data_IF_734866216007
#
_entry.id   IF_734866216007
#
_cell.length_a   1.000
_cell.length_b   1.000
_cell.length_c   1.000
_cell.angle_alpha   90.00
_cell.angle_beta   90.00
_cell.angle_gamma   90.00
#
_symmetry.space_group_name_H-M   'P 1'
#
loop_
_entity.id
_entity.type
_entity.pdbx_description
1 polymer ?
#
# COMPACT_ATOMS: atom_id res chain seq x y z
N UNK A 1 17.31 66.58 -43.33
CA UNK A 1 16.80 65.99 -41.69
C UNK A 1 16.38 65.12 -41.49
N UNK A 2 17.24 64.07 -41.16
CA UNK A 2 16.56 62.73 -40.83
C UNK A 2 16.34 62.54 -39.83
N UNK A 3 14.44 62.75 -39.11
CA UNK A 3 14.38 62.15 -37.48
C UNK A 3 15.14 60.16 -37.33
N UNK A 4 15.80 60.48 -36.11
CA UNK A 4 16.63 59.40 -35.72
C UNK A 4 15.26 58.19 -35.16
N UNK A 5 14.68 57.41 -35.87
CA UNK A 5 13.80 56.05 -35.23
C UNK A 5 14.34 56.08 -34.02
N UNK A 6 13.45 55.88 -32.82
CA UNK A 6 13.56 55.21 -31.45
C UNK A 6 13.48 53.82 -31.23
N UNK A 7 14.29 53.56 -30.62
CA UNK A 7 15.25 52.20 -30.71
C UNK A 7 14.15 51.63 -29.50
N UNK A 8 13.06 50.49 -30.28
CA UNK A 8 12.06 50.17 -28.84
C UNK A 8 12.73 48.56 -28.55
N UNK A 9 13.70 48.50 -28.93
CA UNK A 9 14.42 46.81 -28.87
C UNK A 9 14.86 47.17 -27.06
N UNK A 10 15.11 48.21 -26.48
CA UNK A 10 15.69 47.57 -25.33
C UNK A 10 15.08 47.18 -24.22
N UNK A 11 13.89 47.80 -24.00
CA UNK A 11 12.33 47.51 -22.73
C UNK A 11 12.33 45.97 -22.72
N UNK A 12 11.98 45.61 -23.95
CA UNK A 12 11.93 43.95 -23.84
C UNK A 12 12.69 42.95 -23.25
N UNK A 13 14.18 43.39 -24.00
CA UNK A 13 15.42 42.62 -22.95
C UNK A 13 15.38 42.78 -21.93
N UNK A 14 15.79 44.39 -21.49
CA UNK A 14 15.44 44.69 -19.71
C UNK A 14 14.31 44.20 -19.46
N UNK A 15 13.16 43.87 -19.26
CA UNK A 15 12.51 43.24 -19.28
C UNK A 15 12.59 41.34 -18.80
N UNK A 16 12.91 40.77 -20.26
CA UNK A 16 13.42 39.61 -20.34
C UNK A 16 14.39 39.32 -19.17
N UNK A 17 15.29 39.84 -18.95
CA UNK A 17 16.41 40.02 -18.10
C UNK A 17 16.23 39.65 -16.30
N UNK A 18 15.07 40.96 -16.11
CA UNK A 18 14.92 40.85 -14.91
C UNK A 18 13.68 40.02 -14.82
N UNK A 19 13.32 39.46 -15.41
CA UNK A 19 12.47 37.92 -15.63
C UNK A 19 13.26 36.76 -15.40
N UNK A 20 14.26 36.65 -15.98
CA UNK A 20 15.48 35.96 -15.91
C UNK A 20 15.72 35.67 -14.28
N UNK A 21 16.29 37.01 -13.91
CA UNK A 21 16.89 37.05 -12.14
C UNK A 21 15.85 37.21 -11.10
N UNK A 22 14.40 36.96 -11.33
CA UNK A 22 13.24 37.17 -10.83
C UNK A 22 12.93 36.03 -9.43
N UNK A 23 11.92 36.30 -8.89
CA UNK A 23 11.06 35.32 -8.18
C UNK A 23 10.52 34.30 -9.18
N UNK A 24 10.18 35.00 -10.61
CA UNK A 24 9.49 34.26 -11.66
C UNK A 24 10.21 33.12 -12.45
N UNK A 25 11.85 33.44 -11.97
CA UNK A 25 12.67 31.99 -12.50
C UNK A 25 12.74 30.69 -11.66
N UNK A 26 12.55 31.32 -10.34
CA UNK A 26 12.51 29.97 -9.39
C UNK A 26 11.38 28.73 -9.36
N UNK A 27 10.39 28.94 -10.31
CA UNK A 27 9.02 28.32 -10.15
C UNK A 27 8.93 28.14 -12.00
N UNK A 28 8.46 27.03 -11.88
CA UNK A 28 7.86 26.45 -12.89
C UNK A 28 6.26 25.69 -12.80
N UNK A 29 5.91 25.60 -13.89
CA UNK A 29 4.40 25.56 -13.88
C UNK A 29 4.17 24.01 -14.67
N UNK A 30 3.78 22.92 -13.39
CA UNK A 30 3.48 21.56 -13.82
C UNK A 30 3.48 21.08 -15.50
N UNK A 31 2.96 21.99 -16.51
CA UNK A 31 3.11 21.72 -17.74
C UNK A 31 4.40 21.75 -18.59
N UNK A 32 5.32 23.08 -17.86
CA UNK A 32 6.49 22.90 -18.73
C UNK A 32 7.84 21.95 -17.90
N UNK A 33 7.09 21.23 -16.58
CA UNK A 33 7.72 20.32 -15.81
C UNK A 33 7.61 19.16 -16.80
N UNK A 34 7.10 18.73 -17.29
CA UNK A 34 6.28 17.48 -18.21
C UNK A 34 7.05 17.52 -19.31
N UNK A 35 7.12 18.85 -20.17
CA UNK A 35 7.34 18.98 -21.30
C UNK A 35 8.74 18.86 -20.89
N UNK A 36 9.87 18.98 -20.13
CA UNK A 36 10.91 18.91 -19.96
C UNK A 36 11.88 17.81 -19.61
N UNK A 37 10.97 17.06 -18.75
CA UNK A 37 11.27 15.85 -18.36
C UNK A 37 11.01 14.96 -19.35
N UNK A 38 9.83 15.19 -20.14
CA UNK A 38 9.67 14.14 -21.14
C UNK A 38 8.51 12.88 -20.75
N UNK A 39 8.05 13.34 -19.49
CA UNK A 39 7.00 12.40 -19.14
C UNK A 39 5.46 12.56 -19.21
N UNK A 40 4.24 11.40 -19.11
CA UNK A 40 3.16 11.29 -19.07
C UNK A 40 2.71 11.86 -17.38
N UNK A 41 1.55 12.78 -17.59
CA UNK A 41 0.89 13.33 -16.48
C UNK A 41 1.25 12.16 -14.97
N UNK A 42 1.30 10.74 -15.25
CA UNK A 42 0.47 9.66 -14.22
C UNK A 42 1.88 9.24 -13.51
N UNK A 43 3.05 9.18 -14.74
CA UNK A 43 4.57 9.01 -14.31
C UNK A 43 5.37 10.23 -13.60
N UNK A 44 4.85 11.51 -13.70
CA UNK A 44 5.59 12.66 -13.63
C UNK A 44 4.45 12.56 -11.65
N UNK A 45 3.27 12.34 -11.47
CA UNK A 45 2.69 12.25 -10.16
C UNK A 45 3.53 11.67 -9.76
N UNK A 46 3.55 10.08 -9.66
CA UNK A 46 4.56 8.83 -9.24
C UNK A 46 5.33 9.29 -8.48
N UNK A 47 6.25 10.06 -10.02
CA UNK A 47 7.75 9.84 -9.23
C UNK A 47 8.50 11.48 -8.80
N UNK A 48 7.14 12.56 -8.45
CA UNK A 48 7.07 13.43 -8.12
C UNK A 48 6.62 12.92 -6.03
N UNK A 49 5.80 12.09 -6.06
CA UNK A 49 5.53 10.92 -4.76
C UNK A 49 6.79 10.03 -3.96
N UNK A 50 6.83 9.77 -5.44
CA UNK A 50 8.17 8.70 -4.53
C UNK A 50 9.59 9.42 -4.01
N UNK A 51 9.63 10.47 -5.00
CA UNK A 51 10.63 12.20 -4.14
C UNK A 51 10.06 12.54 -3.05
N UNK A 52 9.20 12.49 -2.85
CA UNK A 52 8.60 13.87 -1.82
C UNK A 52 8.36 14.98 -2.06
N UNK A 53 8.58 15.49 -4.06
CA UNK A 53 8.42 16.91 -4.31
C UNK A 53 7.14 17.30 -4.33
N UNK A 54 6.47 18.16 -3.51
CA UNK A 54 5.03 18.76 -3.74
C UNK A 54 5.01 19.91 -4.30
N UNK A 55 3.70 20.57 -5.07
CA UNK A 55 3.44 21.50 -5.35
C UNK A 55 3.68 22.84 -4.17
N UNK A 56 4.74 24.25 -4.91
CA UNK A 56 4.28 25.11 -4.41
C UNK A 56 3.31 26.27 -4.71
N UNK A 57 3.62 27.42 -3.75
CA UNK A 57 2.30 28.40 -4.09
C UNK A 57 3.50 29.30 -4.03
N UNK A 58 3.89 30.14 -5.12
CA UNK A 58 4.56 31.02 -5.46
C UNK A 58 3.96 32.65 -4.75
N UNK A 59 4.42 33.22 -3.89
CA UNK A 59 3.53 34.83 -4.22
C UNK A 59 3.67 35.75 -4.78
N UNK A 60 3.99 35.32 -6.25
CA UNK A 60 3.50 36.33 -7.77
C UNK A 60 3.47 34.87 -8.75
N UNK A 61 1.92 35.08 -9.18
CA UNK A 61 2.27 33.46 -10.03
C UNK A 61 1.65 34.41 -11.41
N UNK A 62 2.95 34.57 -11.91
CA UNK A 62 3.02 34.84 -13.30
C UNK A 62 2.23 34.55 -14.87
N UNK A 63 2.17 33.04 -14.24
CA UNK A 63 1.41 32.28 -15.18
C UNK A 63 0.31 31.77 -15.58
N UNK A 64 -0.24 32.48 -14.70
CA UNK A 64 -2.16 32.20 -13.62
C UNK A 64 -1.89 31.64 -12.52
N UNK A 65 -3.45 32.21 -11.95
CA UNK A 65 -3.71 31.85 -10.68
C UNK A 65 -3.83 30.15 -10.83
N UNK A 66 -4.60 29.68 -11.53
CA UNK A 66 -5.26 28.17 -11.15
C UNK A 66 -4.00 27.18 -11.79
N UNK A 67 -2.46 27.30 -12.19
CA UNK A 67 -1.47 26.24 -12.34
C UNK A 67 -0.98 26.24 -11.09
N UNK A 68 -0.51 24.73 -10.85
CA UNK A 68 0.49 24.10 -10.32
C UNK A 68 1.83 24.53 -10.40
N UNK A 69 2.43 25.10 -9.60
CA UNK A 69 3.79 25.34 -9.59
C UNK A 69 4.35 24.99 -9.02
N UNK A 70 6.10 24.27 -9.25
CA UNK A 70 7.12 23.66 -8.59
C UNK A 70 8.62 24.55 -9.23
N UNK A 71 9.14 24.19 -7.80
CA UNK A 71 10.48 24.65 -8.04
C UNK A 71 11.19 24.30 -8.67
N UNK A 72 11.96 24.79 -9.79
CA UNK A 72 13.21 24.75 -10.99
C UNK A 72 14.49 23.75 -10.23
N UNK A 73 14.48 24.06 -9.03
CA UNK A 73 15.79 22.95 -7.95
C UNK A 73 14.90 21.35 -8.59
N UNK A 74 13.83 21.64 -8.04
CA UNK A 74 13.34 19.61 -7.24
C UNK A 74 13.07 19.24 -8.88
N UNK A 75 12.53 20.31 -9.89
CA UNK A 75 12.69 19.69 -11.21
C UNK A 75 14.27 19.13 -12.36
N UNK A 76 15.27 19.58 -11.69
CA UNK A 76 16.19 19.82 -12.14
C UNK A 76 16.79 18.12 -11.33
N UNK A 77 16.75 18.19 -10.09
CA UNK A 77 16.78 16.79 -9.16
C UNK A 77 16.24 15.99 -10.07
N UNK A 78 14.79 15.98 -10.44
CA UNK A 78 13.74 14.91 -10.65
C UNK A 78 14.58 14.52 -12.47
N UNK A 79 15.42 15.17 -12.98
CA UNK A 79 16.11 15.00 -14.24
C UNK A 79 17.69 13.90 -13.99
N UNK A 80 17.87 13.89 -12.82
CA UNK A 80 19.09 13.07 -12.78
C UNK A 80 18.56 11.70 -11.98
N UNK A 81 17.16 11.81 -11.82
CA UNK A 81 17.08 10.38 -10.67
C UNK A 81 17.13 9.17 -11.76
N UNK A 82 17.72 8.14 -11.45
CA UNK A 82 17.47 7.09 -12.50
C UNK A 82 16.41 6.10 -12.71
N UNK A 83 15.07 6.04 -11.79
CA UNK A 83 14.10 6.15 -11.97
C UNK A 83 13.32 6.41 -13.45
N UNK A 84 13.66 7.35 -13.73
CA UNK A 84 13.33 8.15 -14.89
C UNK A 84 13.38 7.28 -16.04
N UNK A 85 14.65 6.81 -15.97
CA UNK A 85 14.93 5.44 -17.22
C UNK A 85 14.55 4.46 -17.18
N UNK A 86 13.72 3.83 -15.92
CA UNK A 86 13.28 2.81 -15.70
C UNK A 86 11.89 2.77 -16.40
N UNK A 87 11.21 4.12 -16.14
CA UNK A 87 10.24 4.61 -16.58
C UNK A 87 10.15 4.61 -18.35
N UNK A 88 11.09 5.06 -18.52
CA UNK A 88 10.93 5.21 -19.84
C UNK A 88 10.83 3.93 -21.08
N UNK A 89 11.90 2.63 -19.92
CA UNK A 89 12.18 1.36 -20.22
C UNK A 89 10.63 0.92 -19.83
N UNK A 90 9.86 0.87 -18.96
CA UNK A 90 8.69 0.61 -18.89
C UNK A 90 7.53 0.63 -19.93
N UNK A 91 7.61 2.10 -20.23
CA UNK A 91 6.96 2.69 -21.43
C UNK A 91 7.54 2.46 -22.83
N UNK A 92 8.37 1.94 -23.08
CA UNK A 92 9.56 1.26 -24.05
C UNK A 92 8.15 -0.17 -24.55
N UNK A 93 8.23 -1.01 -23.63
CA UNK A 93 7.97 -2.13 -23.19
C UNK A 93 5.99 -2.53 -22.69
N UNK A 94 5.54 -1.85 -22.82
CA UNK A 94 4.28 -1.60 -22.49
C UNK A 94 3.82 -1.49 -24.31
N UNK A 95 4.37 -0.59 -24.75
CA UNK A 95 4.67 0.09 -26.74
C UNK A 95 4.44 -1.72 -27.14
N UNK A 96 5.86 -2.74 -26.46
CA UNK A 96 5.72 -3.67 -27.21
C UNK A 96 5.07 -4.89 -27.22
N UNK A 97 4.09 -4.70 -25.94
CA UNK A 97 2.84 -5.71 -24.90
C UNK A 97 2.39 -5.08 -26.18
N UNK A 98 1.85 -4.04 -26.23
CA UNK A 98 0.23 -3.72 -27.19
C UNK A 98 0.69 -4.01 -28.69
N UNK A 99 1.79 -4.03 -29.02
CA UNK A 99 2.16 -4.51 -31.06
C UNK A 99 2.06 -5.68 -30.60
N UNK A 100 2.54 -6.68 -29.83
CA UNK A 100 2.32 -8.46 -29.68
C UNK A 100 0.71 -8.46 -29.47
N UNK A 101 0.04 -7.99 -28.96
CA UNK A 101 -1.47 -8.21 -28.53
C UNK A 101 -2.12 -8.12 -30.00
N UNK A 102 -1.91 -6.70 -30.29
CA UNK A 102 -2.80 -6.18 -31.62
C UNK A 102 -2.17 -7.02 -32.60
N UNK A 103 -0.83 -8.11 -32.83
CA UNK A 103 -0.73 -8.72 -33.42
C UNK A 103 -1.09 -10.38 -33.77
N UNK A 104 -2.34 -10.92 -32.34
CA UNK A 104 -2.50 -11.63 -31.78
C UNK A 104 -1.42 -12.84 -31.63
N UNK A 105 -0.04 -12.43 -31.00
CA UNK A 105 1.01 -13.13 -30.54
C UNK A 105 1.23 -13.61 -29.76
N UNK A 106 0.16 -14.36 -28.87
CA UNK A 106 0.11 -15.06 -27.35
C UNK A 106 1.26 -14.80 -26.74
N UNK A 107 1.87 -16.11 -27.02
CA UNK A 107 3.37 -16.35 -26.85
C UNK A 107 4.47 -15.53 -26.63
N UNK A 108 3.95 -14.25 -27.47
CA UNK A 108 5.24 -13.14 -27.52
C UNK A 108 4.79 -12.40 -26.38
N UNK A 109 3.38 -12.28 -26.08
CA UNK A 109 3.35 -11.43 -24.80
C UNK A 109 3.78 -12.16 -23.48
N UNK A 110 2.87 -13.57 -23.72
CA UNK A 110 3.56 -13.74 -21.95
C UNK A 110 5.36 -13.84 -21.85
N UNK A 111 6.34 -13.74 -22.48
CA UNK A 111 7.23 -14.01 -23.09
C UNK A 111 7.68 -12.10 -22.18
N UNK A 112 6.95 -11.31 -22.75
CA UNK A 112 7.39 -9.75 -22.83
C UNK A 112 6.72 -9.39 -21.27
N UNK A 113 5.69 -10.14 -20.82
CA UNK A 113 4.74 -9.88 -19.52
C UNK A 113 6.17 -10.18 -18.74
N UNK A 114 6.59 -11.77 -18.54
CA UNK A 114 7.44 -12.84 -17.73
C UNK A 114 8.49 -10.98 -17.83
N UNK A 115 9.34 -11.09 -18.82
CA UNK A 115 10.27 -10.48 -18.52
C UNK A 115 10.29 -8.73 -18.58
N UNK A 116 9.28 -8.24 -18.03
CA UNK A 116 8.66 -6.94 -17.67
C UNK A 116 9.93 -6.51 -16.95
N UNK A 117 10.40 -5.21 -17.13
CA UNK A 117 11.60 -4.55 -16.01
C UNK A 117 10.87 -3.97 -15.03
N UNK A 118 11.58 -4.43 -13.60
CA UNK A 118 11.06 -3.90 -12.70
C UNK A 118 12.15 -2.99 -11.65
N UNK A 119 11.62 -2.22 -10.77
CA UNK A 119 12.36 -1.05 -10.37
C UNK A 119 12.22 -1.06 -9.00
N UNK A 120 13.11 -1.15 -7.97
CA UNK A 120 13.49 -0.88 -6.58
C UNK A 120 13.12 0.66 -6.66
N UNK A 121 12.72 0.69 -4.88
CA UNK A 121 13.14 1.71 -4.39
C UNK A 121 13.80 2.37 -3.29
N UNK A 122 14.54 1.04 -3.10
CA UNK A 122 15.95 1.12 -1.86
C UNK A 122 16.57 2.27 -1.56
N UNK A 123 17.25 2.32 -3.17
CA UNK A 123 18.00 4.43 -3.18
C UNK A 123 16.95 4.99 -2.56
N UNK A 124 15.57 5.57 -2.98
CA UNK A 124 15.06 6.25 -2.55
C UNK A 124 14.61 6.80 -1.21
N UNK A 125 14.35 5.16 -0.18
CA UNK A 125 14.47 5.38 1.21
C UNK A 125 16.05 6.09 1.82
N UNK A 126 16.96 5.06 1.50
CA UNK A 126 18.07 5.22 1.75
C UNK A 126 18.71 7.22 1.51
N UNK A 127 18.30 7.34 0.61
CA UNK A 127 18.66 8.73 -0.13
C UNK A 127 17.31 9.95 0.87
N UNK A 128 16.50 9.34 1.23
CA UNK A 128 15.70 10.22 2.06
C UNK A 128 15.83 10.52 3.23
N UNK A 129 15.96 8.96 3.99
CA UNK A 129 16.42 8.67 5.66
C UNK A 129 17.58 8.04 5.52
N UNK A 130 18.86 9.17 5.81
CA UNK A 130 20.01 8.88 5.78
C UNK A 130 20.35 8.12 7.18
N UNK A 131 19.60 8.34 8.73
CA UNK A 131 20.13 7.44 9.16
C UNK A 131 18.71 7.00 9.49
N UNK A 132 18.52 5.50 10.53
CA UNK A 132 17.23 4.97 11.26
C UNK A 132 16.39 5.84 11.53
N UNK A 133 16.95 6.54 12.98
CA UNK A 133 16.01 7.75 13.54
C UNK A 133 15.16 8.23 12.67
N UNK A 134 15.93 8.69 11.60
CA UNK A 134 15.17 9.85 10.75
C UNK A 134 14.00 8.76 10.07
N UNK A 135 14.08 7.53 9.51
CA UNK A 135 13.20 6.29 9.12
C UNK A 135 12.30 6.61 9.89
N UNK A 136 12.40 6.02 11.64
CA UNK A 136 11.41 5.86 12.42
C UNK A 136 10.60 7.24 12.83
N UNK A 137 11.01 8.50 12.83
CA UNK A 137 10.28 9.66 13.07
C UNK A 137 9.34 9.70 11.86
N UNK A 138 9.42 9.16 10.81
CA UNK A 138 8.15 9.43 9.95
C UNK A 138 7.56 8.03 9.40
N UNK A 139 7.68 7.14 10.29
CA UNK A 139 7.11 6.03 10.35
C UNK A 139 5.43 6.15 10.89
N UNK A 140 5.09 7.19 11.51
CA UNK A 140 3.43 7.43 11.85
C UNK A 140 2.16 6.86 10.45
N UNK A 141 3.06 7.30 9.72
CA UNK A 141 1.47 7.57 8.47
C UNK A 141 2.31 6.79 7.51
N UNK A 142 3.25 6.05 7.17
CA UNK A 142 3.54 4.69 6.71
C UNK A 142 2.97 3.42 7.50
N UNK A 143 2.98 3.00 8.58
CA UNK A 143 2.14 2.48 9.61
C UNK A 143 0.77 2.41 9.68
N UNK A 144 0.20 3.88 9.35
CA UNK A 144 -1.28 4.10 9.06
C UNK A 144 -2.08 3.36 7.69
N UNK A 145 -0.90 3.71 6.77
CA UNK A 145 -1.45 3.69 5.44
C UNK A 145 -1.63 1.87 5.21
N UNK A 146 -0.39 1.46 5.47
CA UNK A 146 -0.24 -0.06 5.06
C UNK A 146 -0.99 -0.81 6.31
N UNK A 147 -1.42 -0.06 7.68
CA UNK A 147 -2.74 -0.60 8.11
C UNK A 147 -4.09 -0.78 7.78
N UNK A 148 -3.95 0.22 6.85
CA UNK A 148 -5.36 0.82 6.26
C UNK A 148 -5.55 -0.45 5.05
N UNK A 149 -4.64 -0.63 4.27
CA UNK A 149 -4.41 -1.50 2.97
C UNK A 149 -4.72 -2.98 3.46
N UNK A 150 -4.13 -3.34 4.83
CA UNK A 150 -4.08 -4.37 4.94
C UNK A 150 -5.81 -5.46 5.84
N UNK A 151 -6.58 -3.88 5.80
CA UNK A 151 -7.80 -4.15 5.93
C UNK A 151 -8.73 -4.30 4.52
N UNK A 152 -7.89 -3.51 3.61
CA UNK A 152 -9.12 -3.01 2.69
C UNK A 152 -9.39 -4.11 1.38
N UNK A 153 -10.31 -4.51 0.75
CA UNK A 153 -10.65 -5.98 -0.03
C UNK A 153 -9.53 -5.59 -1.62
N UNK A 154 -9.23 -6.96 -1.91
CA UNK A 154 -8.84 -6.18 -2.78
C UNK A 154 -10.16 -6.20 -4.21
N UNK A 155 -9.98 -4.99 -4.91
CA UNK A 155 -11.08 -4.55 -5.93
C UNK A 155 -10.36 -4.65 -7.19
N UNK A 156 -10.77 -5.02 -7.99
CA UNK A 156 -10.75 -4.93 -9.55
C UNK A 156 -10.68 -3.48 -10.33
N UNK A 157 -11.90 -3.29 -9.45
CA UNK A 157 -12.79 -1.89 -10.45
C UNK A 157 -11.69 -0.63 -9.92
N UNK A 158 -11.34 -0.69 -8.50
CA UNK A 158 -10.35 0.72 -8.23
C UNK A 158 -8.59 0.30 -8.15
N UNK A 159 -8.79 -0.59 -8.79
CA UNK A 159 -6.78 -1.09 -9.44
C UNK A 159 -6.50 -1.70 -8.34
N UNK A 160 -6.97 -2.23 -6.92
CA UNK A 160 -5.94 -2.36 -5.82
C UNK A 160 -6.11 -3.80 -6.10
N UNK A 161 -4.40 -4.78 -6.16
CA UNK A 161 -4.41 -5.89 -6.43
C UNK A 161 -3.93 -6.62 -5.19
N UNK A 162 -4.04 -8.23 -5.05
CA UNK A 162 -4.24 -9.10 -3.92
C UNK A 162 -2.59 -8.59 -3.79
N UNK A 163 -1.77 -8.73 -4.18
CA UNK A 163 -0.56 -8.98 -3.85
C UNK A 163 0.07 -8.16 -3.04
N UNK A 164 -0.52 -6.42 -3.32
CA UNK A 164 -0.04 -5.55 -2.09
C UNK A 164 -0.61 -5.53 -1.47
N UNK A 165 -2.30 -5.91 -1.12
CA UNK A 165 -2.71 -6.11 0.07
C UNK A 165 -2.67 -7.05 1.28
N UNK A 166 -1.72 -8.59 0.61
CA UNK A 166 -1.27 -9.71 0.99
C UNK A 166 -0.26 -9.32 1.72
N UNK A 167 1.20 -8.45 1.15
CA UNK A 167 2.25 -7.47 1.69
C UNK A 167 2.12 -6.54 2.29
N UNK A 168 0.74 -6.06 2.31
CA UNK A 168 0.67 -4.81 3.25
C UNK A 168 0.34 -5.61 5.10
N UNK A 169 -0.54 -6.73 4.63
CA UNK A 169 -1.12 -7.54 6.01
C UNK A 169 0.38 -8.26 6.34
N UNK A 170 1.47 -8.69 5.82
CA UNK A 170 2.40 -8.89 6.33
C UNK A 170 3.33 -8.34 6.93
N UNK A 171 3.45 -7.01 6.79
CA UNK A 171 4.70 -6.50 7.27
C UNK A 171 3.88 -5.17 8.52
N UNK A 172 2.61 -5.49 8.38
CA UNK A 172 1.77 -4.65 9.52
C UNK A 172 1.75 -5.79 10.53
N UNK A 173 1.52 -7.22 10.26
CA UNK A 173 1.57 -8.20 11.22
C UNK A 173 3.10 -8.59 12.07
N UNK A 174 4.36 -8.38 11.09
CA UNK A 174 5.44 -7.86 11.13
C UNK A 174 5.74 -6.80 12.46
N UNK A 175 5.68 -5.75 11.85
CA UNK A 175 5.49 -4.79 12.97
C UNK A 175 4.71 -5.00 14.17
N UNK A 176 3.31 -5.48 14.39
CA UNK A 176 2.77 -5.75 15.29
C UNK A 176 3.44 -6.74 16.38
N UNK A 177 4.03 -7.49 15.48
CA UNK A 177 4.27 -8.98 16.87
C UNK A 177 5.81 -8.16 16.97
N UNK A 178 6.38 -7.81 16.84
CA UNK A 178 8.05 -6.93 17.13
C UNK A 178 7.22 -6.13 18.03
N UNK A 179 6.19 -5.40 18.11
CA UNK A 179 5.68 -4.22 19.28
C UNK A 179 5.45 -5.26 20.62
N UNK A 180 4.77 -6.21 20.64
CA UNK A 180 4.24 -7.29 21.09
C UNK A 180 5.38 -8.53 22.20
N UNK A 181 6.63 -8.06 20.82
CA UNK A 181 7.77 -9.08 21.42
C UNK A 181 8.37 -8.55 22.38
N UNK A 182 8.54 -7.19 22.01
CA UNK A 182 9.58 -6.31 23.03
C UNK A 182 8.77 -5.49 24.01
N UNK A 183 7.22 -5.74 23.91
CA UNK A 183 6.65 -4.77 25.37
C UNK A 183 6.85 -3.62 25.09
N UNK A 184 6.40 -3.01 23.98
CA UNK A 184 7.44 -1.44 23.61
C UNK A 184 5.72 -0.56 23.52
N UNK A 185 4.45 -1.21 23.41
CA UNK A 185 3.34 -0.56 23.76
C UNK A 185 3.25 0.26 24.62
N UNK A 186 2.65 1.61 24.82
CA UNK A 186 2.60 2.39 25.68
C UNK A 186 0.93 3.19 26.04
N UNK A 187 0.67 3.72 25.12
CA UNK A 187 -1.13 4.09 25.26
C UNK A 187 -1.71 3.18 24.13
N UNK A 188 -2.85 3.32 24.19
CA UNK A 188 -4.28 2.69 23.61
C UNK A 188 -5.04 3.67 23.45
N UNK A 189 -6.07 3.93 22.60
CA UNK A 189 -7.32 4.71 22.25
C UNK A 189 -8.12 4.09 21.53
N UNK A 190 -9.47 3.75 21.72
CA UNK A 190 -10.48 3.78 20.87
C UNK A 190 -11.07 4.81 20.39
N UNK A 191 -11.57 4.69 19.35
CA UNK A 191 -12.22 5.89 18.33
C UNK A 191 -13.17 4.84 17.72
N UNK A 192 -13.95 6.07 16.96
CA UNK A 192 -15.17 5.42 15.97
C UNK A 192 -14.15 5.18 15.00
N UNK A 193 -13.23 6.01 14.57
CA UNK A 193 -12.13 5.91 13.19
C UNK A 193 -11.33 4.10 13.22
N UNK A 194 -11.12 4.02 14.61
CA UNK A 194 -10.46 3.18 14.41
C UNK A 194 -9.56 3.00 15.62
N UNK A 195 -8.95 2.05 15.79
CA UNK A 195 -7.53 1.77 17.33
C UNK A 195 -6.43 3.02 16.93
N UNK A 196 -6.09 3.75 17.84
CA UNK A 196 -4.65 4.34 18.19
C UNK A 196 -3.74 3.70 18.84
N UNK A 197 -2.74 3.21 18.56
CA UNK A 197 -1.76 2.77 19.39
C UNK A 197 -0.19 3.61 18.90
N UNK A 198 -0.14 3.87 20.11
CA UNK A 198 1.41 4.26 20.72
C UNK A 198 2.20 3.56 21.09
N UNK A 199 3.41 3.16 20.79
CA UNK A 199 4.40 2.54 20.96
C UNK A 199 5.93 3.32 20.86
N UNK A 200 7.18 2.82 21.97
CA UNK A 200 8.33 3.40 22.17
C UNK A 200 9.20 2.86 21.64
N UNK A 201 9.68 2.81 20.37
CA UNK A 201 11.13 2.08 19.46
C UNK A 201 12.15 3.27 19.48
N UNK A 202 13.07 2.47 20.06
CA UNK A 202 14.86 2.77 20.16
C UNK A 202 14.27 4.68 20.49
N UNK A 203 13.45 5.17 21.73
CA UNK A 203 13.75 5.80 22.38
C UNK A 203 12.58 7.16 21.28
N UNK A 204 12.10 6.62 20.05
CA UNK A 204 11.03 7.50 19.82
C UNK A 204 9.81 6.98 19.63
N UNK A 205 8.49 8.20 20.15
CA UNK A 205 7.40 7.76 20.27
C UNK A 205 6.51 7.84 18.88
N UNK A 206 5.82 6.07 18.32
CA UNK A 206 5.59 5.88 17.09
C UNK A 206 4.03 6.04 17.43
N UNK A 207 3.33 6.20 16.34
CA UNK A 207 1.63 6.40 16.90
C UNK A 207 0.74 6.09 15.54
N UNK A 208 0.21 5.08 15.51
CA UNK A 208 -0.52 4.53 14.25
C UNK A 208 -1.77 4.03 14.10
N UNK A 209 -2.92 4.25 13.52
CA UNK A 209 -4.46 3.97 13.83
C UNK A 209 -4.47 2.64 12.94
N UNK A 210 -5.04 1.69 13.15
CA UNK A 210 -5.58 0.53 12.67
C UNK A 210 -7.45 0.44 12.73
N UNK A 211 -7.26 0.45 11.52
CA UNK A 211 -8.97 0.61 11.23
C UNK A 211 -9.73 -0.50 12.03
N UNK A 212 -10.88 -0.27 12.18
CA UNK A 212 -12.09 -1.46 12.64
C UNK A 212 -11.70 -2.16 11.99
N UNK A 213 -12.36 -3.32 11.94
CA UNK A 213 -12.43 -4.75 11.19
C UNK A 213 -13.82 -5.00 10.56
N UNK A 214 -14.09 -4.33 9.96
CA UNK A 214 -15.47 -4.20 9.41
C UNK A 214 -15.55 -4.34 7.35
N UNK A 215 -16.76 -4.57 6.99
CA UNK A 215 -16.48 -4.44 5.73
C UNK A 215 -16.61 -3.33 5.17
N UNK A 216 -15.74 -2.88 4.51
CA UNK A 216 -15.48 -1.08 3.74
C UNK A 216 -16.18 -1.14 2.09
N UNK A 217 -17.02 -0.26 2.12
CA UNK A 217 -17.34 0.25 0.92
C UNK A 217 -16.40 1.35 0.09
N UNK A 218 -15.58 1.02 -0.85
CA UNK A 218 -14.55 2.02 -1.16
C UNK A 218 -15.26 3.34 -2.16
N UNK A 219 -15.05 4.45 -1.46
CA UNK A 219 -15.56 5.62 -2.36
C UNK A 219 -15.06 5.89 -3.50
N UNK A 220 -15.98 6.10 -4.25
CA UNK A 220 -15.48 6.68 -6.15
C UNK A 220 -14.67 8.22 -6.37
N UNK A 221 -14.74 8.82 -5.07
CA UNK A 221 -13.93 10.15 -5.13
C UNK A 221 -12.51 10.29 -4.47
N UNK A 222 -11.64 8.93 -4.69
CA UNK A 222 -10.71 8.75 -3.58
C UNK A 222 -9.72 8.30 -5.08
N UNK A 223 -8.13 8.92 -5.22
CA UNK A 223 -7.56 8.27 -6.30
C UNK A 223 -6.97 7.23 -5.65
N UNK A 224 -7.19 6.20 -6.10
CA UNK A 224 -6.28 5.15 -5.38
C UNK A 224 -5.33 4.54 -6.15
N UNK A 225 -5.19 5.36 -7.43
CA UNK A 225 -3.94 5.15 -7.56
C UNK A 225 -2.85 6.18 -7.06
N UNK A 226 -2.69 7.38 -6.55
CA UNK A 226 -1.93 8.21 -5.83
C UNK A 226 -1.33 7.21 -4.68
N UNK A 227 -2.91 6.80 -3.83
CA UNK A 227 -2.69 5.98 -2.53
C UNK A 227 -1.54 5.03 -3.10
N UNK A 228 -2.13 4.24 -3.96
CA UNK A 228 -1.04 3.13 -4.81
C UNK A 228 0.70 3.42 -4.38
N UNK A 229 0.65 4.47 -5.23
CA UNK A 229 2.15 4.83 -5.15
C UNK A 229 2.63 5.51 -4.17
N UNK A 230 2.00 5.96 -2.58
CA UNK A 230 2.26 6.01 -1.61
C UNK A 230 2.73 4.85 -0.82
N UNK A 231 1.89 3.65 -0.75
CA UNK A 231 1.88 2.63 -0.08
C UNK A 231 3.32 1.83 -0.82
N UNK A 232 3.43 2.26 -1.98
CA UNK A 232 4.60 1.38 -2.61
C UNK A 232 5.73 1.93 -2.12
N UNK A 233 6.27 3.08 -1.91
CA UNK A 233 7.07 3.54 -1.07
C UNK A 233 7.36 3.33 0.30
N UNK A 234 5.65 3.08 1.00
CA UNK A 234 5.90 2.89 1.75
C UNK A 234 6.09 1.64 2.65
N UNK A 235 5.56 0.78 2.21
CA UNK A 235 5.76 -0.85 2.01
C UNK A 235 7.24 -0.63 1.97
N UNK A 236 7.89 -0.75 1.32
CA UNK A 236 9.39 -0.72 1.00
C UNK A 236 10.45 0.01 2.24
N UNK A 237 9.56 1.25 2.68
CA UNK A 237 10.52 1.61 3.97
C UNK A 237 9.85 1.45 4.31
N UNK A 238 8.73 0.29 5.62
CA UNK A 238 8.44 -0.71 6.56
C UNK A 238 9.57 -1.81 6.31
N UNK A 239 9.49 -2.21 5.48
CA UNK A 239 10.12 -3.42 4.83
C UNK A 239 11.36 -3.28 5.53
N UNK A 240 12.59 -1.84 5.20
CA UNK A 240 13.90 -1.69 5.55
C UNK A 240 13.61 -1.60 7.12
N UNK A 241 12.58 -0.70 7.92
CA UNK A 241 12.64 -1.01 9.12
C UNK A 241 12.25 -2.06 9.64
N UNK A 242 11.58 -2.57 9.67
CA UNK A 242 10.91 -4.12 10.33
C UNK A 242 12.54 -5.22 9.91
N UNK A 243 13.34 -5.03 8.51
CA UNK A 243 14.22 -5.77 8.68
C UNK A 243 15.36 -5.50 9.93
N UNK A 244 15.60 -4.49 10.06
CA UNK A 244 16.70 -3.60 11.35
C UNK A 244 16.03 -3.80 12.56
N UNK A 245 15.05 -3.31 12.53
CA UNK A 245 14.01 -3.79 14.10
C UNK A 245 14.72 -5.59 14.31
N UNK A 246 14.42 -6.38 13.46
CA UNK A 246 14.17 -7.44 13.76
C UNK A 246 16.07 -8.28 14.01
N UNK A 247 17.07 -7.68 12.80
CA UNK A 247 18.05 -8.18 13.06
C UNK A 247 19.25 -7.56 14.25
N UNK A 248 18.56 -5.94 14.55
CA UNK A 248 19.29 -5.80 15.67
C UNK A 248 18.77 -6.22 17.49
N UNK A 249 17.70 -7.40 17.35
CA UNK A 249 16.87 -7.93 18.21
C UNK A 249 18.00 -9.71 18.18
N UNK A 250 18.57 -10.08 17.02
CA UNK A 250 18.82 -11.43 16.49
C UNK A 250 17.87 -12.38 16.38
N UNK A 251 16.62 -11.55 15.53
CA UNK A 251 15.37 -12.48 15.20
C UNK A 251 15.13 -12.15 13.48
N UNK A 252 14.91 -13.77 13.51
CA UNK A 252 15.25 -14.00 11.83
C UNK A 252 14.51 -13.25 10.89
N UNK A 253 14.65 -12.22 9.93
CA UNK A 253 13.91 -11.89 9.29
C UNK A 253 13.80 -12.58 7.74
N UNK A 254 12.37 -12.66 6.84
CA UNK A 254 11.09 -12.53 7.22
C UNK A 254 10.73 -13.35 8.60
N UNK A 255 10.30 -12.76 10.01
CA UNK A 255 9.34 -14.23 10.20
C UNK A 255 8.48 -14.88 9.27
N UNK A 256 8.75 -16.57 10.44
CA UNK A 256 7.53 -17.97 9.75
C UNK A 256 6.21 -17.63 9.80
N UNK A 257 5.12 -17.23 9.14
CA UNK A 257 4.12 -17.16 9.20
C UNK A 257 3.32 -18.93 9.75
N UNK A 258 2.67 -19.28 10.56
CA UNK A 258 2.30 -20.59 10.48
C UNK A 258 0.86 -20.37 9.74
N UNK A 259 1.31 -21.13 8.80
CA UNK A 259 -0.42 -21.11 7.49
C UNK A 259 -1.23 -22.06 8.18
N UNK A 260 -1.44 -22.51 9.37
CA UNK A 260 -2.92 -22.77 10.03
C UNK A 260 -3.42 -21.74 10.96
N UNK A 261 -2.60 -21.30 11.61
CA UNK A 261 -2.92 -20.38 12.26
C UNK A 261 -3.45 -18.87 11.47
N UNK A 262 -2.54 -18.46 10.46
CA UNK A 262 -2.74 -17.35 9.40
C UNK A 262 -4.41 -18.03 9.04
N UNK A 263 -4.49 -19.21 8.50
CA UNK A 263 -6.14 -19.60 7.80
C UNK A 263 -7.05 -19.55 8.56
N UNK A 264 -6.61 -19.40 10.55
CA UNK A 264 -7.47 -19.30 11.47
C UNK A 264 -7.45 -17.75 11.68
N UNK A 265 -7.47 -17.04 11.06
CA UNK A 265 -7.54 -15.66 11.48
C UNK A 265 -6.74 -15.51 12.79
N UNK A 266 -5.39 -15.92 12.95
CA UNK A 266 -4.80 -15.92 14.12
C UNK A 266 -3.86 -14.41 14.61
N UNK A 267 -4.00 -13.44 13.64
CA UNK A 267 -3.14 -12.53 13.29
C UNK A 267 -1.95 -13.06 13.99
N UNK A 268 -1.49 -11.66 14.77
CA UNK A 268 -0.13 -11.49 15.38
C UNK A 268 0.26 -12.99 16.14
N UNK A 269 -0.61 -13.50 16.46
CA UNK A 269 -0.27 -14.99 17.06
C UNK A 269 0.23 -16.42 16.13
N UNK A 270 -0.25 -15.95 14.88
CA UNK A 270 0.75 -16.87 13.67
C UNK A 270 2.25 -16.81 13.59
N UNK A 271 2.21 -15.43 14.18
CA UNK A 271 4.08 -15.22 13.83
C UNK A 271 4.60 -15.85 14.57
N UNK A 272 5.84 -16.44 14.10
CA UNK A 272 6.62 -17.42 14.49
C UNK A 272 8.08 -16.66 14.85
N UNK A 273 8.53 -15.91 15.90
CA UNK A 273 9.74 -15.54 16.14
C UNK A 273 10.87 -16.87 16.78
N UNK A 274 11.33 -17.14 15.34
CA UNK A 274 12.81 -17.73 16.05
C UNK A 274 14.35 -17.17 15.80
N UNK A 275 14.74 -17.45 16.89
CA UNK A 275 16.67 -17.54 17.41
C UNK A 275 17.44 -17.78 15.73
N UNK A 276 18.24 -16.58 15.50
CA UNK A 276 18.85 -16.92 14.32
C UNK A 276 19.89 -17.98 14.23
N UNK A 277 20.28 -18.49 15.20
CA UNK A 277 20.94 -19.81 15.69
C UNK A 277 20.62 -21.26 15.71
N UNK A 278 19.21 -21.18 14.94
CA UNK A 278 18.84 -22.28 13.80
C UNK A 278 19.55 -22.42 12.06
N UNK A 279 19.74 -21.58 11.74
CA UNK A 279 20.20 -21.16 10.38
C UNK A 279 21.50 -21.87 9.73
N UNK A 280 21.99 -23.26 10.59
CA UNK A 280 22.88 -23.79 9.81
C UNK A 280 22.45 -25.47 9.48
N UNK A 281 21.19 -26.05 9.55
CA UNK A 281 20.11 -26.95 9.40
C UNK A 281 19.26 -26.91 7.84
N UNK A 282 18.95 -25.59 7.52
CA UNK A 282 17.69 -25.87 6.57
C UNK A 282 18.79 -25.25 5.15
N UNK A 283 19.45 -25.98 4.96
CA UNK A 283 20.62 -25.51 3.60
C UNK A 283 20.95 -26.26 3.13
N UNK A 284 20.17 -27.81 2.30
CA UNK A 284 20.20 -28.43 1.29
C UNK A 284 18.49 -28.93 0.79
N UNK A 285 18.75 -29.16 -0.65
CA UNK A 285 18.15 -30.40 -0.84
C UNK A 285 16.44 -30.25 -0.97
N UNK A 286 16.06 -30.03 -2.58
CA UNK A 286 14.81 -30.71 -2.65
C UNK A 286 14.40 -32.06 -2.44
N UNK A 287 13.30 -31.89 -1.41
CA UNK A 287 12.03 -33.26 -1.79
C UNK A 287 12.15 -34.20 -0.75
N UNK A 288 11.47 -34.58 0.72
CA UNK A 288 10.60 -35.55 0.73
C UNK A 288 9.68 -35.37 2.25
N UNK A 289 8.81 -35.61 1.77
CA UNK A 289 7.48 -36.05 3.20
C UNK A 289 8.68 -36.60 4.34
N UNK A 290 9.01 -35.43 5.22
CA UNK A 290 9.06 -36.24 6.53
C UNK A 290 8.63 -35.70 7.58
N UNK A 291 7.95 -36.20 8.35
CA UNK A 291 7.51 -36.25 9.51
C UNK A 291 8.65 -35.82 10.91
N UNK A 292 8.89 -34.68 11.23
CA UNK A 292 9.78 -34.63 12.41
C UNK A 292 9.47 -33.70 13.48
N UNK A 293 9.25 -34.78 14.68
CA UNK A 293 8.97 -34.96 15.65
C UNK A 293 9.89 -33.89 16.38
N UNK A 294 9.51 -32.42 16.75
CA UNK A 294 10.73 -31.55 17.71
C UNK A 294 10.49 -31.84 19.40
N UNK A 295 11.55 -31.41 19.79
CA UNK A 295 11.75 -31.71 21.16
C UNK A 295 11.19 -30.93 22.09
N UNK A 296 10.65 -31.51 22.96
CA UNK A 296 9.54 -30.53 23.74
C UNK A 296 9.82 -30.00 25.04
N UNK A 297 10.97 -28.66 24.07
CA UNK A 297 10.82 -27.51 25.35
C UNK A 297 9.70 -27.04 25.77
N UNK A 298 9.22 -26.95 27.46
CA UNK A 298 8.02 -26.30 27.96
C UNK A 298 7.73 -25.18 27.13
N UNK A 299 6.47 -25.25 26.62
CA UNK A 299 6.14 -23.74 26.89
C UNK A 299 5.19 -23.47 27.92
N UNK A 300 5.43 -22.05 28.18
CA UNK A 300 5.01 -21.03 29.25
C UNK A 300 3.41 -21.45 29.52
N UNK A 301 3.11 -21.42 30.78
CA UNK A 301 1.95 -22.02 31.31
C UNK A 301 0.62 -21.13 30.23
N UNK A 302 0.79 -19.50 30.03
CA UNK A 302 0.05 -18.78 29.50
C UNK A 302 0.20 -19.39 28.01
N UNK A 303 1.09 -19.77 26.93
CA UNK A 303 0.93 -20.07 25.93
C UNK A 303 0.26 -21.51 25.57
N UNK A 304 0.74 -22.14 26.49
CA UNK A 304 -0.69 -23.52 26.61
C UNK A 304 -2.54 -23.13 26.77
N UNK A 305 -2.45 -22.16 27.79
CA UNK A 305 -3.75 -21.54 27.72
C UNK A 305 -3.91 -20.92 26.50
N UNK A 306 -3.31 -20.21 25.98
CA UNK A 306 -3.78 -19.54 24.80
C UNK A 306 -3.77 -20.41 23.24
N UNK A 307 -3.06 -21.47 23.21
CA UNK A 307 -3.48 -22.60 22.70
C UNK A 307 -4.65 -23.32 22.75
N UNK A 308 -5.30 -23.60 24.27
CA UNK A 308 -6.43 -24.83 24.25
C UNK A 308 -7.25 -23.78 24.37
N UNK A 309 -7.30 -22.01 24.09
CA UNK A 309 -8.71 -21.65 24.08
C UNK A 309 -8.17 -21.63 22.58
N UNK A 310 -7.58 -21.28 21.45
CA UNK A 310 -7.81 -21.06 19.71
C UNK A 310 -8.37 -22.65 19.42
N UNK A 311 -8.08 -23.62 20.38
CA UNK A 311 -8.55 -24.91 19.81
C UNK A 311 -9.89 -24.92 19.75
N UNK A 312 -10.75 -24.52 21.02
CA UNK A 312 -11.85 -24.25 21.46
C UNK A 312 -12.63 -23.02 20.45
N UNK A 313 -12.11 -22.59 20.27
CA UNK A 313 -12.74 -21.34 19.01
C UNK A 313 -12.57 -21.31 17.99
N UNK A 314 -12.20 -22.68 17.34
CA UNK A 314 -12.21 -23.63 16.04
C UNK A 314 -14.02 -24.17 16.05
N UNK A 315 -13.97 -24.79 17.11
CA UNK A 315 -15.24 -25.34 16.87
C UNK A 315 -16.20 -24.40 17.44
N UNK A 316 -16.10 -23.53 17.97
CA UNK A 316 -17.23 -22.75 18.06
C UNK A 316 -17.80 -21.68 16.69
N UNK A 317 -16.69 -21.72 16.19
CA UNK A 317 -16.84 -20.97 14.70
C UNK A 317 -17.47 -21.97 13.65
N UNK A 318 -17.24 -23.51 13.72
CA UNK A 318 -18.09 -24.14 13.18
C UNK A 318 -19.46 -24.38 13.63
N UNK A 319 -19.86 -24.38 14.73
CA UNK A 319 -21.11 -24.57 15.46
C UNK A 319 -21.50 -23.42 14.90
N UNK A 320 -21.12 -22.05 14.78
CA UNK A 320 -21.78 -20.83 14.34
C UNK A 320 -22.14 -20.94 12.75
N UNK A 321 -21.27 -21.18 12.42
CA UNK A 321 -21.34 -21.61 10.62
C UNK A 321 -22.49 -22.67 10.66
N UNK A 322 -22.82 -23.54 11.61
CA UNK A 322 -23.89 -24.73 11.14
C UNK A 322 -24.99 -24.17 11.51
N UNK A 323 -25.37 -22.95 12.67
CA UNK A 323 -26.47 -22.17 13.01
C UNK A 323 -26.87 -21.49 11.89
N UNK A 324 -26.41 -20.47 11.56
CA UNK A 324 -26.19 -19.68 10.59
C UNK A 324 -27.51 -20.31 9.17
N UNK A 325 -26.35 -21.43 8.86
CA UNK A 325 -26.89 -22.43 7.63
C UNK A 325 -28.45 -22.94 7.82
N UNK A 326 -28.68 -23.08 8.90
CA UNK A 326 -30.03 -23.70 9.04
C UNK A 326 -31.09 -22.50 9.53
N UNK A 327 -30.55 -21.55 10.12
CA UNK A 327 -31.79 -19.98 10.25
C UNK A 327 -31.89 -19.48 8.22
N UNK A 328 -31.09 -19.71 7.84
CA UNK A 328 -31.10 -19.30 6.20
C UNK A 328 -32.26 -20.12 5.22
N UNK A 329 -31.95 -21.59 5.89
CA UNK A 329 -32.71 -22.38 5.15
C UNK A 329 -34.48 -22.34 5.70
N UNK A 330 -34.76 -21.77 7.13
CA UNK A 330 -36.00 -21.81 7.59
C UNK A 330 -36.66 -20.77 6.97
N UNK A 331 -35.97 -19.30 6.74
CA UNK A 331 -36.27 -18.16 6.27
C UNK A 331 -36.63 -17.96 4.69
N UNK A 332 -36.32 -18.92 3.90
CA UNK A 332 -36.51 -19.24 2.37
C UNK A 332 -37.37 -20.05 2.34
N UNK A 333 -37.45 -21.21 3.24
CA UNK A 333 -38.78 -22.47 3.35
C UNK A 333 -40.06 -21.19 3.77
N UNK A 334 -40.18 -20.80 4.34
CA UNK A 334 -41.52 -19.15 5.26
C UNK A 334 -41.50 -18.32 3.93
N UNK A 335 -40.57 -17.78 3.33
CA UNK A 335 -40.35 -16.78 2.05
C UNK A 335 -41.52 -17.34 1.46
N UNK A 336 -41.07 -18.66 0.90
CA UNK A 336 -41.65 -19.69 -0.41
C UNK A 336 -43.27 -20.42 -0.52
N UNK A 337 -43.53 -20.38 0.80
CA UNK A 337 -44.72 -20.80 1.82
C UNK A 337 -45.53 -19.57 1.82
N UNK A 338 -45.29 -18.06 1.84
CA UNK A 338 -46.24 -16.84 1.84
C UNK A 338 -46.50 -16.15 0.37
N UNK A 339 -45.16 -17.09 -0.52
CA UNK A 339 -45.52 -16.48 -1.87
C UNK A 339 -46.32 -17.47 -2.45
N UNK A 340 -46.91 -18.76 -1.89
CA UNK A 340 -47.41 -19.79 -2.85
C UNK A 340 -48.61 -19.74 -1.98
N UNK A 341 -49.18 -19.09 -0.63
CA UNK A 341 -50.38 -18.49 -0.12
C UNK A 341 -51.16 -17.08 -0.72
N UNK A 342 -50.09 -16.93 -1.46
CA UNK A 342 -50.62 -15.11 -1.71
C UNK A 342 -50.91 -15.40 -3.39
N UNK A 343 -50.35 -16.48 -3.85
CA UNK A 343 -50.82 -17.21 -5.19
C UNK A 343 -52.58 -17.61 -5.47
N UNK A 344 -52.82 -18.73 -4.34
CA UNK A 344 -53.82 -18.93 -4.20
C UNK A 344 -54.68 -18.30 -3.99
N UNK A 345 -54.13 -17.32 -3.19
CA UNK A 345 -55.34 -16.28 -2.91
C UNK A 345 -55.43 -14.96 -4.10
N UNK A 346 -55.05 -14.56 -5.03
CA UNK A 346 -55.41 -14.48 -6.01
C UNK A 346 -56.09 -14.94 -6.99
N UNK A 347 -56.30 -16.16 -7.21
CA UNK A 347 -57.41 -17.30 -7.90
C UNK A 347 -58.83 -17.15 -7.59
N UNK A 348 -58.98 -16.74 -6.25
CA UNK A 348 -60.31 -16.77 -5.31
C UNK A 348 -60.94 -15.86 -5.96
N UNK A 349 -60.26 -14.37 -6.29
CA UNK A 349 -61.02 -13.19 -6.75
C UNK A 349 -61.27 -13.35 -8.05
N UNK A 350 -60.30 -13.83 -8.82
CA UNK A 350 -61.21 -13.89 -9.99
C UNK A 350 -62.28 -14.45 -10.66
N UNK A 351 -62.55 -15.80 -9.79
CA UNK A 351 -63.96 -16.24 -10.18
C UNK A 351 -64.80 -15.83 -9.51
N UNK A 352 -65.14 -14.87 -8.55
CA UNK A 352 -66.27 -14.19 -8.05
C UNK A 352 -66.64 -13.16 -9.06
N UNK A 353 -66.27 -12.77 -9.85
CA UNK A 353 -66.90 -11.27 -10.65
C UNK A 353 -66.81 -11.41 -12.10
N UNK A 354 -67.30 -12.65 -12.64
CA UNK A 354 -67.93 -13.16 -13.89
C UNK A 354 -68.89 -13.43 -14.50
#
# INVERSE_FOLDING_TARGET
MVKPSKNMGGKSTKKQLRAKGGVASRYTTRNAALNRLQLKLADFRRLCILKGIHPREPKKKHKGQGKTYYHVKDINFLAHEPLLDKFRALRAYERKIKKAKAKKAYHAVDRLEERKPQYGLDHLVKERYPTFQDALRDMDDPLTLVQLFARLPADKRHGIPSEVVQRSRTLALEFESYVVKTNALRKCFISVKGIYYQAVVYGEELTWMTPHALAQTLPEDVDYRVMLTFLEFYVAMTGFVNYKLYHDRGLRYPPLLDSKLEDNAGGIVAVIHTLEDGAKAVGSGSNAKASVAAPARKKSAQARETEARFDTLGAKLAELAAGTRGEEMDEEELAARELAAARDGEEEEEESDG
#
